data_IF_007335956919
#
_entry.id   IF_007335956919
#
_cell.length_a   1.000
_cell.length_b   1.000
_cell.length_c   1.000
_cell.angle_alpha   90.00
_cell.angle_beta   90.00
_cell.angle_gamma   90.00
#
_symmetry.space_group_name_H-M   'P 1'
#
loop_
_entity.id
_entity.type
_entity.pdbx_description
1 polymer ?
#
# COMPACT_ATOMS: atom_id res chain seq x y z
N UNK A 1 0.90 27.21 47.48
CA UNK A 1 0.89 26.21 46.37
C UNK A 1 -0.75 25.90 45.89
N UNK A 2 -1.20 25.90 44.68
CA UNK A 2 -2.47 25.88 43.81
C UNK A 2 -3.03 24.56 44.40
N UNK A 3 -3.84 24.44 44.42
CA UNK A 3 -5.26 23.49 44.60
C UNK A 3 -4.88 22.77 43.00
N UNK A 4 -5.16 21.49 43.15
CA UNK A 4 -5.03 20.25 41.86
C UNK A 4 -6.10 20.97 40.84
N UNK A 5 -7.35 21.59 41.53
CA UNK A 5 -8.51 21.81 40.67
C UNK A 5 -8.04 22.71 40.38
N UNK A 6 -7.93 24.01 40.78
CA UNK A 6 -7.31 25.19 40.09
C UNK A 6 -6.14 25.34 38.75
N UNK A 7 -5.64 24.08 39.05
CA UNK A 7 -4.31 23.85 37.93
C UNK A 7 -5.08 23.57 36.75
N UNK A 8 -5.69 22.44 36.49
CA UNK A 8 -6.69 21.71 35.72
C UNK A 8 -7.86 22.71 35.10
N UNK A 9 -8.36 23.85 35.98
CA UNK A 9 -9.01 24.81 35.24
C UNK A 9 -8.31 25.54 34.75
N UNK A 10 -7.17 26.33 34.68
CA UNK A 10 -5.89 27.08 34.28
C UNK A 10 -5.44 26.29 33.26
N UNK A 11 -5.05 25.06 32.97
CA UNK A 11 -4.85 24.38 31.79
C UNK A 11 -6.33 24.15 31.18
N UNK A 12 -7.56 24.00 31.38
CA UNK A 12 -8.53 23.91 30.64
C UNK A 12 -8.63 25.57 29.38
N UNK A 13 -8.71 26.87 30.86
CA UNK A 13 -9.06 27.79 29.95
C UNK A 13 -7.57 28.30 28.83
N UNK A 14 -6.27 27.97 29.54
CA UNK A 14 -5.44 28.00 28.39
C UNK A 14 -5.39 27.19 27.19
N UNK A 15 -5.66 25.69 27.23
CA UNK A 15 -6.36 25.08 26.02
C UNK A 15 -7.16 25.71 25.06
N UNK A 16 -8.19 26.48 25.41
CA UNK A 16 -9.50 27.19 25.11
C UNK A 16 -8.73 28.51 24.16
N UNK A 17 -8.29 29.03 25.42
CA UNK A 17 -7.56 30.27 24.36
C UNK A 17 -6.98 29.92 23.26
N UNK A 18 -5.69 29.28 23.55
CA UNK A 18 -4.85 28.47 22.48
C UNK A 18 -5.91 27.94 21.20
N UNK A 19 -6.73 27.63 21.58
CA UNK A 19 -7.49 26.64 19.68
C UNK A 19 -8.10 28.43 19.66
N UNK A 20 -8.77 29.23 20.29
CA UNK A 20 -9.20 30.73 19.49
C UNK A 20 -8.45 31.55 18.65
N UNK A 21 -7.12 31.47 19.61
CA UNK A 21 -5.86 32.28 19.00
C UNK A 21 -5.67 31.41 17.40
N UNK A 22 -5.27 30.06 17.36
CA UNK A 22 -5.22 28.96 16.56
C UNK A 22 -6.40 29.25 15.26
N UNK A 23 -7.13 29.93 15.65
CA UNK A 23 -8.32 29.56 14.53
C UNK A 23 -8.37 31.09 13.51
N UNK A 24 -7.52 32.03 14.51
CA UNK A 24 -7.60 33.43 13.89
C UNK A 24 -5.99 33.49 12.91
N UNK A 25 -5.19 32.53 13.29
CA UNK A 25 -4.04 32.39 12.83
C UNK A 25 -3.96 32.02 11.35
N UNK A 26 -5.02 31.08 10.94
CA UNK A 26 -5.43 30.46 10.20
C UNK A 26 -6.26 31.42 8.90
N UNK A 27 -7.11 31.93 9.47
CA UNK A 27 -7.84 33.03 8.87
C UNK A 27 -7.36 33.67 7.51
N UNK A 28 -5.78 33.87 7.33
CA UNK A 28 -5.24 34.63 6.66
C UNK A 28 -5.41 33.76 4.66
N UNK A 29 -6.51 32.84 4.78
CA UNK A 29 -6.23 32.00 3.12
C UNK A 29 -8.02 31.89 2.94
N UNK A 30 -8.38 32.78 2.62
CA UNK A 30 -9.54 32.56 1.98
C UNK A 30 -9.29 33.88 0.39
N UNK A 31 -9.21 33.18 -0.40
CA UNK A 31 -9.31 33.95 -1.73
C UNK A 31 -10.42 34.27 -2.04
N UNK A 32 -10.64 35.21 -2.65
CA UNK A 32 -12.40 35.79 -2.65
C UNK A 32 -12.68 35.55 -4.34
N UNK A 33 -12.86 34.53 -4.18
CA UNK A 33 -13.64 33.68 -5.77
C UNK A 33 -14.95 34.05 -6.05
N UNK A 34 -14.51 35.13 -7.00
CA UNK A 34 -15.63 35.98 -7.89
C UNK A 34 -16.75 35.01 -8.42
N UNK A 35 -18.13 34.81 -8.04
CA UNK A 35 -19.01 34.03 -8.89
C UNK A 35 -19.27 34.67 -10.02
N UNK A 36 -18.64 33.22 -11.01
CA UNK A 36 -18.99 33.30 -12.45
C UNK A 36 -20.17 33.83 -13.09
N UNK A 37 -20.02 34.85 -13.50
CA UNK A 37 -21.33 35.70 -14.85
C UNK A 37 -21.54 34.81 -16.00
N UNK A 38 -22.31 33.95 -16.23
CA UNK A 38 -23.13 33.82 -17.15
C UNK A 38 -24.61 33.38 -17.32
N UNK A 39 -25.09 34.16 -17.43
CA UNK A 39 -26.80 34.67 -18.00
C UNK A 39 -27.20 33.71 -17.89
N UNK A 40 -28.83 33.75 -17.00
CA UNK A 40 -29.82 33.25 -17.17
C UNK A 40 -30.58 33.31 -18.95
N UNK A 41 -31.04 32.28 -18.94
CA UNK A 41 -32.54 32.21 -19.73
C UNK A 41 -33.29 31.21 -18.85
N UNK A 42 -34.95 31.81 -19.29
CA UNK A 42 -35.83 31.09 -18.02
C UNK A 42 -36.34 29.95 -18.61
N UNK A 43 -36.91 29.65 -18.09
CA UNK A 43 -38.35 28.01 -17.58
C UNK A 43 -39.25 28.62 -18.55
N UNK A 44 -39.98 28.05 -19.45
CA UNK A 44 -41.46 28.00 -19.92
C UNK A 44 -41.78 28.73 -20.96
N UNK A 45 -41.56 28.51 -22.40
CA UNK A 45 -42.48 28.13 -23.16
C UNK A 45 -42.46 27.13 -24.22
N UNK A 46 -43.69 25.47 -24.42
CA UNK A 46 -44.07 25.59 -25.16
C UNK A 46 -43.50 24.25 -25.74
N UNK A 47 -43.99 22.83 -25.15
CA UNK A 47 -44.64 22.27 -25.80
C UNK A 47 -44.69 21.68 -27.59
N UNK A 48 -44.56 20.28 -27.62
CA UNK A 48 -44.59 19.58 -28.80
C UNK A 48 -43.62 18.98 -29.71
N UNK A 49 -43.22 17.43 -29.26
CA UNK A 49 -42.42 17.28 -30.16
C UNK A 49 -41.86 15.35 -29.46
N UNK A 50 -42.69 14.51 -30.02
CA UNK A 50 -42.96 13.26 -30.30
C UNK A 50 -41.66 13.02 -30.99
N UNK A 51 -40.97 12.42 -30.06
CA UNK A 51 -39.84 11.82 -31.02
C UNK A 51 -39.70 10.21 -29.88
N UNK A 52 -39.84 9.16 -30.33
CA UNK A 52 -39.62 7.95 -29.79
C UNK A 52 -38.07 7.24 -30.47
N UNK A 53 -36.88 6.97 -29.05
CA UNK A 53 -36.30 5.79 -29.35
C UNK A 53 -35.27 5.70 -28.55
N UNK A 54 -35.38 4.62 -27.67
CA UNK A 54 -33.80 3.51 -27.82
C UNK A 54 -33.44 3.45 -26.21
N UNK A 55 -33.84 3.55 -25.14
CA UNK A 55 -33.28 2.47 -24.36
C UNK A 55 -31.72 2.10 -24.68
N UNK A 56 -30.43 2.86 -24.71
CA UNK A 56 -29.45 2.64 -24.30
C UNK A 56 -29.58 1.48 -23.11
N UNK A 57 -29.20 0.18 -23.49
CA UNK A 57 -28.65 -0.43 -22.46
C UNK A 57 -27.32 -0.86 -21.13
N UNK A 58 -27.96 -0.46 -19.80
CA UNK A 58 -27.13 -0.93 -18.85
C UNK A 58 -26.33 -2.48 -19.72
N UNK A 59 -25.25 -1.82 -18.96
CA UNK A 59 -24.02 -3.09 -18.90
C UNK A 59 -24.56 -4.35 -19.13
N UNK A 60 -25.02 -5.41 -20.18
CA UNK A 60 -25.23 -6.79 -19.76
C UNK A 60 -24.82 -7.05 -18.52
N UNK A 61 -24.87 -7.48 -17.51
CA UNK A 61 -24.46 -8.11 -16.46
C UNK A 61 -24.27 -9.30 -17.41
N UNK A 62 -22.91 -9.62 -17.36
CA UNK A 62 -22.05 -10.94 -17.76
C UNK A 62 -21.62 -12.26 -16.54
N UNK A 63 -22.25 -11.81 -15.27
CA UNK A 63 -22.20 -13.46 -14.88
C UNK A 63 -22.81 -14.09 -15.03
N UNK A 64 -24.20 -13.86 -15.52
CA UNK A 64 -24.78 -15.32 -16.14
C UNK A 64 -24.25 -15.79 -17.52
N UNK A 65 -23.26 -15.65 -17.95
CA UNK A 65 -22.45 -16.76 -18.47
C UNK A 65 -22.31 -18.04 -18.25
N UNK A 66 -23.05 -18.77 -18.93
CA UNK A 66 -22.74 -20.43 -18.36
C UNK A 66 -21.15 -20.88 -18.60
N UNK A 67 -20.72 -20.82 -17.72
CA UNK A 67 -19.32 -21.00 -17.31
C UNK A 67 -19.41 -21.99 -16.35
N UNK A 68 -19.55 -23.23 -16.89
CA UNK A 68 -19.02 -24.96 -16.52
C UNK A 68 -19.27 -24.91 -14.82
N UNK A 69 -20.62 -25.08 -14.13
CA UNK A 69 -20.92 -25.82 -13.29
C UNK A 69 -20.08 -25.81 -11.98
N UNK A 70 -20.71 -24.63 -10.81
CA UNK A 70 -21.29 -24.96 -9.80
C UNK A 70 -20.43 -25.64 -8.84
N UNK A 71 -19.55 -25.87 -8.84
CA UNK A 71 -18.54 -25.99 -7.69
C UNK A 71 -16.97 -25.70 -7.43
N UNK A 72 -17.14 -24.82 -6.17
CA UNK A 72 -15.98 -24.28 -5.90
C UNK A 72 -16.31 -26.46 -5.07
N UNK A 73 -14.68 -26.49 -6.11
CA UNK A 73 -14.50 -27.68 -5.62
C UNK A 73 -14.17 -28.30 -4.33
N UNK A 74 -14.38 -29.67 -3.77
CA UNK A 74 -15.27 -29.99 -2.38
C UNK A 74 -13.42 -30.50 -1.91
N UNK A 75 -12.72 -29.63 -2.48
CA UNK A 75 -11.09 -29.62 -2.26
C UNK A 75 -10.18 -28.35 -1.98
N UNK A 76 -10.51 -27.56 -1.75
CA UNK A 76 -9.68 -26.12 -1.86
C UNK A 76 -10.12 -26.11 -0.59
N UNK A 77 -10.33 -26.29 0.35
CA UNK A 77 -9.98 -24.87 2.09
C UNK A 77 -8.71 -25.29 2.50
N UNK A 78 -8.07 -24.32 1.37
CA UNK A 78 -6.66 -24.01 2.33
C UNK A 78 -6.78 -22.27 2.33
N UNK A 79 -7.10 -22.04 4.02
CA UNK A 79 -7.18 -20.76 4.75
C UNK A 79 -6.00 -20.10 4.93
N UNK A 80 -5.58 -19.18 4.90
CA UNK A 80 -4.44 -18.17 5.64
C UNK A 80 -4.21 -18.42 7.32
N UNK A 81 -2.79 -18.89 7.21
CA UNK A 81 -2.41 -18.65 8.62
C UNK A 81 -3.24 -17.18 8.99
N UNK A 82 -4.18 -17.10 10.53
CA UNK A 82 -4.48 -15.59 10.95
C UNK A 82 -6.05 -15.24 10.22
N UNK A 83 -6.35 -15.86 9.30
CA UNK A 83 -7.69 -15.68 8.27
C UNK A 83 -8.67 -16.65 8.80
N UNK A 84 -10.08 -16.00 8.67
CA UNK A 84 -11.35 -16.81 8.78
C UNK A 84 -12.47 -16.39 7.49
N UNK A 85 -13.19 -17.59 7.24
CA UNK A 85 -13.98 -17.10 5.63
C UNK A 85 -14.98 -17.06 7.01
N UNK A 86 -15.81 -15.65 6.50
CA UNK A 86 -16.90 -14.99 7.27
C UNK A 86 -18.22 -15.86 6.56
N UNK A 87 -19.17 -15.95 7.30
CA UNK A 87 -20.57 -16.00 7.13
C UNK A 87 -20.80 -14.51 6.07
N UNK A 88 -20.97 -14.85 4.97
CA UNK A 88 -21.75 -13.64 3.88
C UNK A 88 -23.10 -12.89 4.69
N UNK A 89 -22.65 -11.51 5.24
CA UNK A 89 -23.38 -10.71 6.19
C UNK A 89 -24.02 -10.18 4.68
N UNK A 90 -25.17 -9.47 4.85
CA UNK A 90 -25.40 -8.91 3.90
C UNK A 90 -25.35 -7.22 3.70
N UNK A 91 -24.91 -6.76 4.62
CA UNK A 91 -23.96 -5.35 5.23
C UNK A 91 -22.92 -5.45 4.66
N UNK A 92 -22.24 -6.75 4.75
CA UNK A 92 -20.32 -6.59 4.27
C UNK A 92 -20.30 -6.61 2.47
N UNK A 93 -21.44 -7.13 2.30
CA UNK A 93 -21.75 -7.85 0.43
C UNK A 93 -22.14 -6.34 0.06
N UNK A 94 -22.77 -5.41 0.80
CA UNK A 94 -23.49 -4.11 0.43
C UNK A 94 -22.35 -3.09 0.20
N UNK A 95 -22.06 -3.12 1.28
CA UNK A 95 -20.55 -2.59 1.54
C UNK A 95 -19.86 -2.41 0.57
N UNK A 96 -19.24 -3.55 0.42
CA UNK A 96 -18.06 -3.77 -0.53
C UNK A 96 -18.93 -3.71 -2.21
N UNK A 97 -19.98 -4.12 -2.56
CA UNK A 97 -20.60 -3.74 -4.23
C UNK A 97 -20.61 -1.68 -4.16
N UNK A 98 -21.36 -0.83 -3.20
CA UNK A 98 -21.15 -0.33 -3.14
C UNK A 98 -19.58 0.92 -3.41
N UNK A 99 -18.61 0.13 -2.51
CA UNK A 99 -17.32 0.58 -3.20
C UNK A 99 -17.12 0.32 -5.06
N UNK A 100 -17.15 -0.92 -5.04
CA UNK A 100 -16.92 -1.36 -5.73
C UNK A 100 -17.55 -0.64 -7.42
N UNK A 101 -19.00 -0.38 -7.06
CA UNK A 101 -19.93 0.84 -8.19
C UNK A 101 -18.78 2.24 -8.16
N UNK A 102 -18.92 2.79 -6.69
CA UNK A 102 -18.02 3.91 -6.54
C UNK A 102 -16.96 4.39 -7.58
N UNK A 103 -15.85 3.34 -7.39
CA UNK A 103 -14.48 3.05 -8.37
C UNK A 103 -14.77 2.70 -10.05
N UNK A 104 -15.86 1.96 -9.81
CA UNK A 104 -16.05 1.86 -11.39
C UNK A 104 -15.58 0.28 -11.75
N UNK A 105 -15.46 -0.69 -10.90
CA UNK A 105 -15.40 -2.17 -10.90
C UNK A 105 -15.64 -2.41 -12.38
N UNK A 106 -14.67 -3.30 -12.75
CA UNK A 106 -15.37 -4.48 -14.18
C UNK A 106 -15.67 -5.58 -13.28
N UNK A 107 -16.92 -6.26 -14.34
CA UNK A 107 -17.03 -7.53 -13.44
C UNK A 107 -16.72 -8.52 -15.15
N UNK A 108 -16.30 -9.75 -14.52
CA UNK A 108 -16.29 -10.94 -14.80
C UNK A 108 -16.51 -12.27 -14.11
N UNK A 109 -16.12 -13.34 -14.74
CA UNK A 109 -15.89 -14.64 -14.23
C UNK A 109 -15.36 -15.23 -13.17
N UNK A 110 -14.27 -14.32 -12.68
CA UNK A 110 -14.05 -14.20 -11.57
C UNK A 110 -13.34 -12.76 -10.96
N UNK A 111 -13.62 -12.68 -10.01
CA UNK A 111 -13.57 -11.67 -8.89
C UNK A 111 -12.64 -11.78 -7.79
N UNK A 112 -12.16 -10.94 -7.92
CA UNK A 112 -11.31 -11.49 -6.21
C UNK A 112 -11.21 -9.68 -5.81
N UNK A 113 -11.96 -9.05 -4.54
CA UNK A 113 -11.85 -8.17 -4.42
C UNK A 113 -11.14 -7.85 -2.62
N UNK A 114 -10.39 -6.79 -2.64
CA UNK A 114 -9.85 -6.17 -1.05
C UNK A 114 -10.99 -5.28 -0.33
N UNK A 115 -11.13 -4.96 1.00
CA UNK A 115 -11.42 -3.83 1.19
C UNK A 115 -11.03 -3.81 2.38
N UNK A 116 -11.16 -2.37 3.00
CA UNK A 116 -10.47 -1.81 4.33
C UNK A 116 -11.20 -1.01 5.01
N UNK A 117 -10.70 -0.60 6.16
CA UNK A 117 -11.59 0.84 7.02
C UNK A 117 -10.58 1.56 7.26
N UNK A 118 -9.69 1.94 6.76
CA UNK A 118 -8.71 3.46 7.01
C UNK A 118 -8.04 3.31 6.19
N UNK A 119 -7.00 4.56 5.94
CA UNK A 119 -6.22 5.32 4.95
C UNK A 119 -4.85 4.86 4.81
N UNK A 120 -4.35 3.60 5.00
CA UNK A 120 -3.43 2.74 4.92
C UNK A 120 -4.13 2.02 3.28
N UNK A 121 -2.39 1.85 2.92
CA UNK A 121 -1.94 1.25 1.59
C UNK A 121 -2.16 -0.55 1.68
N UNK A 122 -3.06 -1.42 1.15
CA UNK A 122 -3.20 -2.48 1.62
C UNK A 122 -2.57 -3.00 -0.27
N UNK A 123 -2.35 -3.88 -0.53
CA UNK A 123 -2.21 -4.18 -2.00
C UNK A 123 -2.74 -5.52 -2.06
N UNK A 124 -3.45 -6.43 -2.90
CA UNK A 124 -4.14 -7.31 -3.00
C UNK A 124 -2.75 -8.19 -4.12
N UNK A 125 -2.61 -9.37 -4.00
CA UNK A 125 -2.24 -9.96 -4.73
C UNK A 125 -2.54 -11.23 -5.46
N UNK A 126 -2.53 -11.57 -6.51
CA UNK A 126 -2.98 -13.08 -6.93
C UNK A 126 -2.07 -14.06 -7.85
N UNK A 127 -1.47 -14.85 -7.13
CA UNK A 127 -0.97 -15.86 -8.15
C UNK A 127 -1.66 -16.78 -8.86
N UNK A 128 -1.19 -17.03 -10.37
CA UNK A 128 -2.04 -17.86 -11.11
C UNK A 128 -1.76 -19.16 -11.12
N UNK A 129 -1.85 -19.55 -11.64
CA UNK A 129 -1.40 -21.67 -12.18
C UNK A 129 -0.37 -21.76 -13.12
N UNK A 130 0.06 -20.68 -13.67
CA UNK A 130 1.29 -20.80 -14.61
C UNK A 130 2.29 -20.15 -13.33
N UNK A 131 2.24 -19.52 -12.29
CA UNK A 131 2.89 -19.00 -11.25
C UNK A 131 3.32 -17.38 -11.49
N UNK A 132 2.31 -16.66 -12.64
CA UNK A 132 2.04 -15.43 -12.98
C UNK A 132 1.26 -14.83 -11.28
N UNK A 133 1.77 -13.04 -11.45
CA UNK A 133 1.63 -12.85 -10.48
C UNK A 133 0.84 -11.28 -10.61
N UNK A 134 -0.27 -11.38 -10.62
CA UNK A 134 -1.03 -9.96 -10.63
C UNK A 134 -0.88 -8.98 -9.13
N UNK A 135 -0.58 -8.09 -9.33
CA UNK A 135 -0.27 -6.73 -8.26
C UNK A 135 -0.26 -5.77 -8.60
N UNK A 136 -0.15 -4.39 -7.83
CA UNK A 136 -0.10 -3.38 -8.47
C UNK A 136 1.31 -2.79 -9.10
N UNK A 137 2.44 -3.60 -8.93
CA UNK A 137 3.65 -3.34 -10.42
C UNK A 137 2.95 -4.14 -11.72
N UNK A 138 2.80 -5.61 -11.80
CA UNK A 138 2.39 -6.01 -12.66
C UNK A 138 0.85 -6.42 -12.73
N UNK A 139 -0.24 -5.47 -13.49
CA UNK A 139 -1.36 -5.46 -13.08
C UNK A 139 -1.91 -5.48 -14.19
N UNK A 140 -1.50 -6.73 -14.72
CA UNK A 140 -1.61 -7.99 -16.11
C UNK A 140 -1.51 -9.01 -16.03
N UNK A 141 -2.07 -10.10 -16.34
CA UNK A 141 -1.62 -11.30 -16.42
C UNK A 141 -1.80 -11.68 -17.68
N UNK A 142 -1.10 -12.91 -18.21
CA UNK A 142 -0.93 -13.56 -19.31
C UNK A 142 -2.10 -14.43 -19.59
N UNK A 143 -2.79 -14.75 -18.68
CA UNK A 143 -3.95 -15.23 -18.45
C UNK A 143 -5.19 -14.69 -18.80
N UNK A 144 -5.27 -13.20 -18.84
CA UNK A 144 -6.30 -12.35 -18.62
C UNK A 144 -6.83 -11.82 -17.39
N UNK A 145 -6.44 -11.73 -16.33
CA UNK A 145 -6.55 -11.24 -15.18
C UNK A 145 -5.97 -10.01 -15.28
N UNK A 146 -6.91 -8.49 -14.40
CA UNK A 146 -6.50 -7.62 -14.81
C UNK A 146 -6.56 -6.76 -13.29
N UNK A 147 -5.51 -6.22 -12.33
CA UNK A 147 -5.98 -5.54 -11.28
C UNK A 147 -6.38 -4.08 -11.42
N UNK A 148 -7.82 -3.81 -11.75
CA UNK A 148 -8.45 -2.70 -12.33
C UNK A 148 -8.82 -1.58 -11.29
N UNK A 149 -8.43 -1.93 -10.22
CA UNK A 149 -8.84 -0.77 -9.09
C UNK A 149 -7.64 -1.49 -8.23
N UNK A 150 -6.59 0.04 -7.94
CA UNK A 150 -5.42 -0.23 -6.76
C UNK A 150 -6.28 1.45 -5.89
N UNK A 151 -6.34 1.09 -4.65
CA UNK A 151 -6.80 2.12 -4.13
C UNK A 151 -5.70 2.46 -2.85
N UNK A 152 -5.57 4.04 -2.54
CA UNK A 152 -4.31 4.51 -1.51
C UNK A 152 -3.00 4.37 -1.45
N UNK A 153 -2.64 3.95 -3.01
CA UNK A 153 -1.30 3.76 -3.27
C UNK A 153 -0.82 5.83 -2.76
N UNK A 154 -1.63 6.74 -2.75
CA UNK A 154 -2.01 7.60 -2.09
C UNK A 154 -3.15 7.59 -1.10
N UNK A 155 -2.89 8.25 0.03
CA UNK A 155 -3.99 8.59 1.02
C UNK A 155 -5.32 9.12 0.47
N UNK A 156 -6.45 8.94 -0.55
CA UNK A 156 -7.49 9.53 -0.53
C UNK A 156 -8.85 8.89 -0.21
N UNK A 157 -8.99 7.82 0.40
CA UNK A 157 -9.93 7.17 0.95
C UNK A 157 -9.48 6.87 2.08
N UNK A 158 -10.64 6.11 3.25
CA UNK A 158 -10.89 5.31 4.27
C UNK A 158 -11.64 4.15 4.24
N UNK A 159 -12.33 4.27 2.76
CA UNK A 159 -13.18 3.23 2.55
C UNK A 159 -12.47 2.81 1.31
N UNK A 160 -11.31 2.35 1.43
CA UNK A 160 -11.09 2.01 -0.15
C UNK A 160 -11.29 1.12 -0.46
N UNK A 161 -11.06 0.07 -1.92
CA UNK A 161 -11.42 -1.14 -2.45
C UNK A 161 -10.30 -1.06 -3.51
N UNK A 162 -10.11 -2.42 -3.31
CA UNK A 162 -8.74 -3.55 -4.30
C UNK A 162 -9.75 -4.36 -5.15
N UNK A 163 -9.33 -4.65 -6.69
CA UNK A 163 -9.98 -5.44 -7.42
C UNK A 163 -8.97 -5.98 -8.04
N UNK A 164 -8.85 -7.24 -8.56
CA UNK A 164 -8.58 -8.13 -9.62
C UNK A 164 -9.72 -9.08 -10.57
N UNK A 165 -9.58 -8.82 -11.56
CA UNK A 165 -10.94 -9.36 -12.43
C UNK A 165 -10.15 -10.34 -14.03
N UNK A 166 -10.74 -11.43 -14.22
CA UNK A 166 -11.29 -11.84 -15.13
C UNK A 166 -12.52 -11.79 -16.07
N UNK A 167 -12.33 -11.06 -16.91
CA UNK A 167 -13.41 -10.52 -17.54
C UNK A 167 -13.91 -11.87 -18.79
N UNK A 168 -13.39 -12.68 -18.99
CA UNK A 168 -13.24 -14.13 -19.48
C UNK A 168 -12.68 -15.08 -18.81
N UNK A 169 -13.31 -16.60 -19.24
CA UNK A 169 -12.87 -17.39 -18.33
C UNK A 169 -11.75 -18.18 -18.00
N UNK A 170 -11.05 -17.52 -16.89
CA UNK A 170 -9.44 -17.98 -16.69
C UNK A 170 -9.04 -19.53 -16.81
N UNK A 171 -7.89 -19.62 -17.28
CA UNK A 171 -7.51 -21.17 -16.95
C UNK A 171 -7.33 -21.80 -15.60
N UNK A 172 -7.78 -23.17 -15.86
CA UNK A 172 -7.95 -24.37 -14.75
C UNK A 172 -6.80 -24.14 -13.99
N UNK A 173 -7.11 -24.68 -12.79
CA UNK A 173 -5.37 -25.33 -11.96
C UNK A 173 -5.79 -23.55 -10.85
N UNK A 174 -4.94 -23.72 -9.95
CA UNK A 174 -4.75 -23.25 -8.57
C UNK A 174 -4.56 -21.68 -8.63
N UNK A 175 -5.17 -21.02 -7.95
CA UNK A 175 -4.99 -19.70 -7.63
C UNK A 175 -4.57 -19.56 -6.46
N UNK A 176 -3.87 -18.40 -5.99
CA UNK A 176 -3.60 -18.13 -4.58
C UNK A 176 -3.69 -16.63 -4.49
N UNK A 177 -4.50 -16.40 -3.66
CA UNK A 177 -5.07 -14.91 -3.06
C UNK A 177 -3.74 -14.66 -1.75
N UNK A 178 -3.35 -13.41 -2.28
CA UNK A 178 -2.51 -12.82 -0.43
C UNK A 178 -2.96 -11.46 -0.77
N UNK A 179 -2.77 -10.88 0.78
CA UNK A 179 -2.76 -9.50 1.08
C UNK A 179 -1.42 -8.89 1.81
N UNK A 180 -0.89 -7.81 1.19
CA UNK A 180 0.13 -7.32 1.76
C UNK A 180 -0.20 -5.53 2.69
N UNK A 181 0.16 -5.45 3.88
CA UNK A 181 0.19 -3.96 4.33
C UNK A 181 1.22 -3.36 3.82
N UNK A 182 1.49 -2.49 2.75
CA UNK A 182 2.62 -1.88 1.83
C UNK A 182 2.83 -0.56 2.87
N UNK A 183 2.09 0.23 2.99
CA UNK A 183 2.05 1.03 3.91
C UNK A 183 1.54 2.46 4.57
N UNK A 184 1.89 2.59 5.41
CA UNK A 184 1.00 3.63 6.72
C UNK A 184 0.89 4.62 6.18
N UNK A 185 -0.30 5.05 6.30
CA UNK A 185 -0.43 6.32 5.95
C UNK A 185 -0.99 7.53 6.96
N UNK A 186 -0.74 7.87 7.57
CA UNK A 186 -1.01 8.93 8.74
C UNK A 186 -1.81 9.86 8.18
N UNK A 187 -3.46 10.26 8.11
CA UNK A 187 -4.19 11.14 8.19
C UNK A 187 -5.11 10.99 9.42
N UNK A 188 -4.76 12.10 10.57
CA UNK A 188 -5.64 11.75 11.38
C UNK A 188 -5.67 13.02 12.21
N UNK A 189 -6.35 13.90 12.35
CA UNK A 189 -6.83 15.02 13.45
C UNK A 189 -5.32 15.23 14.26
N UNK A 190 -5.26 14.34 15.01
CA UNK A 190 -4.27 14.56 16.01
C UNK A 190 -2.57 14.12 15.24
N UNK A 191 -2.50 13.69 13.99
CA UNK A 191 -1.27 13.96 13.12
C UNK A 191 -0.33 15.22 13.17
N UNK A 192 -0.69 16.08 13.61
CA UNK A 192 -0.06 16.81 14.01
C UNK A 192 0.72 17.35 15.07
N UNK A 193 0.21 16.22 16.30
CA UNK A 193 0.97 16.82 17.60
C UNK A 193 1.28 15.66 17.95
N UNK A 194 2.78 15.29 17.94
CA UNK A 194 3.24 14.50 18.02
C UNK A 194 3.58 13.84 19.39
N UNK A 195 3.00 13.72 20.40
CA UNK A 195 2.56 13.00 21.36
C UNK A 195 1.14 12.16 21.07
N UNK A 196 0.22 12.61 20.58
CA UNK A 196 -1.02 11.89 20.35
C UNK A 196 -1.04 11.37 19.12
N UNK A 197 0.23 11.75 17.96
CA UNK A 197 0.62 10.40 16.70
C UNK A 197 0.68 8.83 16.96
N UNK A 198 1.42 8.67 18.68
CA UNK A 198 2.35 7.45 18.84
C UNK A 198 1.21 6.79 19.43
N UNK A 199 0.21 7.39 19.89
CA UNK A 199 -1.10 6.81 20.13
C UNK A 199 -2.30 6.08 19.55
N UNK A 200 -1.95 7.14 18.13
CA UNK A 200 -3.01 6.52 17.00
C UNK A 200 -2.31 5.81 16.09
N UNK A 201 -0.84 5.12 16.22
CA UNK A 201 -0.64 4.36 14.91
C UNK A 201 -0.86 3.06 15.52
N UNK A 202 -2.54 2.93 14.82
CA UNK A 202 -2.95 0.87 15.16
C UNK A 202 -1.88 0.33 13.72
N UNK A 203 -0.90 -0.20 13.60
CA UNK A 203 -0.10 -0.58 12.80
C UNK A 203 -0.90 -2.22 12.10
N UNK A 204 -1.47 -2.32 13.05
CA UNK A 204 -2.75 -3.54 12.64
C UNK A 204 -3.93 -2.54 11.79
N UNK A 205 -3.99 -3.37 10.43
CA UNK A 205 -5.14 -2.84 9.72
C UNK A 205 -6.38 -4.50 9.40
N UNK A 206 -7.25 -4.37 9.88
CA UNK A 206 -8.48 -5.37 9.13
C UNK A 206 -8.85 -4.98 8.14
N UNK A 207 -8.97 -6.29 7.41
CA UNK A 207 -8.91 -5.92 5.92
C UNK A 207 -10.37 -7.39 5.63
N UNK A 208 -10.78 -7.59 4.68
CA UNK A 208 -11.90 -8.26 4.42
C UNK A 208 -11.48 -8.70 2.68
N UNK A 209 -11.79 -9.88 2.12
CA UNK A 209 -11.45 -10.38 0.98
C UNK A 209 -12.72 -11.01 0.55
N UNK A 210 -13.00 -10.99 -0.74
CA UNK A 210 -14.35 -11.69 -1.05
C UNK A 210 -13.17 -11.82 -2.74
N UNK A 211 -14.38 -13.84 -2.78
CA UNK A 211 -13.88 -14.49 -4.04
C UNK A 211 -14.84 -14.71 -4.41
N UNK A 212 -15.56 -13.98 -6.07
CA UNK A 212 -16.63 -14.22 -6.39
C UNK A 212 -16.40 -14.92 -7.59
N UNK A 213 -16.85 -16.24 -8.10
CA UNK A 213 -16.29 -17.17 -9.39
C UNK A 213 -18.08 -17.38 -9.40
N UNK A 214 -18.64 -16.93 -10.56
CA UNK A 214 -19.86 -17.18 -11.27
C UNK A 214 -20.92 -16.14 -10.21
N UNK A 215 -21.89 -17.13 -9.77
CA UNK A 215 -22.82 -17.09 -8.65
C UNK A 215 -22.25 -17.29 -7.53
N UNK A 216 -21.25 -18.41 -7.18
CA UNK A 216 -20.45 -17.91 -6.35
C UNK A 216 -19.68 -17.32 -5.33
N UNK A 217 -19.80 -16.52 -3.95
CA UNK A 217 -18.65 -15.63 -3.68
C UNK A 217 -18.45 -16.06 -2.33
N UNK A 218 -17.35 -16.24 -1.90
CA UNK A 218 -17.24 -16.24 -0.55
C UNK A 218 -16.48 -14.74 -0.01
N UNK A 219 -16.06 -14.94 1.29
CA UNK A 219 -15.86 -13.96 2.26
C UNK A 219 -14.39 -14.58 2.81
N UNK A 220 -13.30 -13.63 3.58
CA UNK A 220 -12.26 -13.57 3.85
C UNK A 220 -12.20 -12.63 4.93
N UNK A 221 -11.61 -12.95 6.23
CA UNK A 221 -11.68 -11.97 6.92
C UNK A 221 -10.24 -11.91 7.79
N UNK A 222 -9.07 -11.07 8.02
CA UNK A 222 -7.91 -11.04 8.80
C UNK A 222 -7.82 -9.58 9.21
N UNK A 223 -6.67 -9.69 10.26
CA UNK A 223 -5.88 -8.07 10.18
C UNK A 223 -4.30 -8.42 9.69
N UNK A 224 -3.88 -7.43 9.31
CA UNK A 224 -2.64 -7.11 8.65
C UNK A 224 -1.87 -5.99 9.42
N UNK A 225 -0.73 -6.26 10.27
CA UNK A 225 0.48 -5.29 10.59
C UNK A 225 1.49 -5.31 9.20
N UNK A 226 2.37 -3.73 8.88
CA UNK A 226 3.00 -3.27 8.01
C UNK A 226 4.19 -4.35 8.22
N UNK A 227 4.38 -5.10 6.90
CA UNK A 227 5.20 -6.13 7.03
C UNK A 227 5.90 -6.27 5.64
N UNK A 228 6.98 -6.83 5.38
CA UNK A 228 7.17 -7.12 3.83
C UNK A 228 7.00 -9.04 3.83
N UNK A 229 6.18 -9.23 4.12
CA UNK A 229 5.68 -10.24 4.17
C UNK A 229 4.33 -10.36 3.42
N UNK A 230 3.68 -11.41 2.50
CA UNK A 230 2.76 -11.57 2.07
C UNK A 230 1.82 -13.06 2.93
N UNK A 231 0.24 -12.07 3.61
CA UNK A 231 -0.30 -13.20 3.35
C UNK A 231 -0.81 -13.75 3.17
N UNK A 232 -0.68 -14.81 2.95
CA UNK A 232 -1.58 -16.10 2.26
C UNK A 232 -3.37 -15.52 2.79
N UNK A 233 -4.38 -15.70 1.86
CA UNK A 233 -5.86 -15.36 2.41
C UNK A 233 -6.34 -16.71 1.77
N UNK A 234 -6.55 -17.33 0.66
CA UNK A 234 -7.20 -18.30 0.45
C UNK A 234 -6.46 -19.36 -1.00
N UNK A 235 -6.63 -20.09 -0.89
CA UNK A 235 -6.26 -20.95 -2.12
C UNK A 235 -7.59 -21.51 -3.00
N UNK A 236 -8.04 -21.36 -3.80
CA UNK A 236 -8.82 -21.76 -4.61
C UNK A 236 -8.84 -22.56 -6.29
N UNK A 237 -9.38 -23.55 -6.66
CA UNK A 237 -8.76 -24.17 -7.80
C UNK A 237 -10.11 -23.63 -8.75
N UNK A 238 -10.00 -23.54 -10.25
CA UNK A 238 -10.88 -23.97 -11.27
C UNK A 238 -10.89 -25.31 -11.71
N UNK A 239 -11.88 -25.43 -12.37
CA UNK A 239 -11.58 -27.14 -12.66
C UNK A 239 -11.80 -27.00 -14.17
N UNK A 240 -10.97 -28.04 -15.10
CA UNK A 240 -11.18 -28.11 -16.30
C UNK A 240 -12.01 -27.81 -17.06
N UNK A 241 -12.30 -28.27 -18.12
CA UNK A 241 -13.62 -28.90 -19.27
C UNK A 241 -14.25 -29.98 -18.93
N UNK A 242 -13.29 -30.97 -18.24
CA UNK A 242 -13.55 -32.11 -18.14
C UNK A 242 -14.29 -32.25 -16.13
N UNK A 243 -14.04 -31.02 -15.87
CA UNK A 243 -14.56 -30.99 -14.31
C UNK A 243 -13.76 -31.71 -13.27
N UNK A 244 -12.74 -32.04 -13.85
CA UNK A 244 -11.50 -32.27 -12.88
C UNK A 244 -10.64 -30.94 -12.13
N UNK A 245 -10.14 -31.02 -11.02
CA UNK A 245 -9.06 -29.96 -10.77
C UNK A 245 -7.82 -30.97 -10.90
N UNK A 246 -6.76 -30.03 -11.68
CA UNK A 246 -5.73 -30.31 -11.75
C UNK A 246 -5.02 -30.57 -10.51
N UNK A 247 -4.66 -31.50 -10.86
CA UNK A 247 -3.92 -31.97 -9.30
C UNK A 247 -2.18 -31.69 -9.31
N UNK A 248 -2.02 -30.64 -8.72
CA UNK A 248 -0.62 -30.54 -8.96
C UNK A 248 0.57 -31.84 -8.57
N UNK A 249 1.41 -32.29 -9.57
CA UNK A 249 2.32 -33.42 -9.68
C UNK A 249 3.41 -32.80 -8.53
N UNK A 250 2.73 -33.15 -7.50
CA UNK A 250 3.32 -33.10 -5.99
C UNK A 250 4.52 -34.38 -6.14
N UNK A 251 5.91 -33.55 -6.18
CA UNK A 251 7.07 -34.63 -6.14
C UNK A 251 6.94 -35.17 -4.92
N UNK A 252 7.22 -36.67 -4.54
CA UNK A 252 7.00 -37.24 -3.39
C UNK A 252 8.07 -37.36 -2.66
N UNK A 253 7.82 -36.32 -1.60
CA UNK A 253 8.94 -36.85 -0.76
C UNK A 253 7.94 -37.01 0.48
N UNK A 254 7.60 -38.07 1.07
CA UNK A 254 7.03 -39.05 2.03
C UNK A 254 7.35 -38.17 3.48
N UNK A 255 6.64 -37.82 3.99
CA UNK A 255 6.70 -38.07 5.78
C UNK A 255 5.56 -37.69 6.35
N UNK A 256 4.27 -38.82 6.85
CA UNK A 256 3.35 -38.43 8.10
C UNK A 256 2.21 -37.50 7.99
N UNK A 257 1.24 -38.01 8.01
CA UNK A 257 0.29 -37.37 8.37
C UNK A 257 0.14 -36.96 10.04
N UNK A 258 0.15 -35.56 10.20
CA UNK A 258 -0.53 -34.95 11.02
C UNK A 258 -1.86 -33.35 9.88
N UNK A 259 -2.44 -33.51 10.80
CA UNK A 259 -3.93 -33.08 10.09
C UNK A 259 -3.11 -31.35 9.51
N UNK A 260 -3.19 -31.50 8.21
CA UNK A 260 -2.83 -30.52 7.45
C UNK A 260 -3.57 -29.13 7.16
N UNK A 261 -3.39 -28.60 7.98
CA UNK A 261 -3.04 -26.95 7.87
C UNK A 261 -2.29 -26.75 6.40
N UNK A 262 -2.88 -26.82 5.21
CA UNK A 262 -1.96 -26.79 3.98
C UNK A 262 -1.31 -25.49 4.21
N UNK A 263 0.08 -26.34 4.11
CA UNK A 263 1.51 -24.81 4.49
C UNK A 263 1.45 -24.00 3.52
N UNK A 264 1.15 -22.97 3.00
CA UNK A 264 1.11 -22.21 1.76
C UNK A 264 2.82 -22.19 1.59
N UNK A 265 3.60 -23.21 1.82
CA UNK A 265 5.20 -23.40 1.62
C UNK A 265 5.46 -22.94 -0.14
N UNK A 266 4.81 -23.16 -0.91
CA UNK A 266 5.15 -23.40 -2.59
C UNK A 266 4.70 -22.00 -2.29
N UNK A 267 3.79 -21.20 -1.94
CA UNK A 267 3.20 -19.74 -2.36
C UNK A 267 4.20 -18.78 -1.84
N UNK A 268 4.82 -19.19 -0.59
CA UNK A 268 5.87 -18.61 0.45
C UNK A 268 7.64 -18.51 -0.52
N UNK A 269 7.57 -19.69 -1.00
CA UNK A 269 8.95 -19.85 -2.02
C UNK A 269 8.70 -19.21 -3.27
N UNK A 270 7.05 -19.52 -3.94
CA UNK A 270 7.35 -18.25 -5.26
C UNK A 270 7.67 -17.09 -4.67
N UNK A 271 7.16 -16.35 -3.56
CA UNK A 271 7.21 -15.08 -3.12
C UNK A 271 8.76 -15.10 -2.48
N UNK A 272 9.42 -16.19 -2.13
CA UNK A 272 10.66 -15.60 -2.03
C UNK A 272 11.38 -16.19 -2.84
N UNK A 273 11.20 -17.17 -3.84
CA UNK A 273 12.09 -17.05 -5.52
C UNK A 273 12.38 -15.86 -5.84
N UNK A 274 10.57 -15.09 -5.82
CA UNK A 274 10.83 -13.64 -6.66
C UNK A 274 11.69 -12.85 -5.92
N UNK A 275 11.67 -12.60 -4.38
CA UNK A 275 12.16 -11.43 -3.71
C UNK A 275 13.79 -11.81 -4.49
N UNK A 276 14.48 -13.29 -4.22
CA UNK A 276 15.40 -13.47 -4.82
C UNK A 276 16.28 -13.11 -6.01
N UNK A 277 15.15 -13.48 -7.20
CA UNK A 277 15.17 -12.82 -8.41
C UNK A 277 14.40 -11.17 -8.90
N UNK A 278 14.11 -10.69 -7.67
CA UNK A 278 14.09 -9.19 -7.84
C UNK A 278 12.75 -8.89 -8.44
N UNK A 279 11.45 -9.45 -8.01
CA UNK A 279 10.05 -9.09 -8.33
C UNK A 279 9.41 -8.75 -7.77
N UNK A 280 9.28 -8.26 -6.30
CA UNK A 280 8.70 -7.95 -5.70
C UNK A 280 9.26 -6.48 -4.94
N UNK A 281 8.10 -5.87 -5.32
CA UNK A 281 8.79 -4.10 -4.62
C UNK A 281 10.24 -3.98 -4.51
N UNK A 282 10.92 -4.27 -5.63
CA UNK A 282 12.35 -4.30 -5.86
C UNK A 282 12.91 -2.66 -5.60
N UNK A 283 12.49 -1.98 -4.73
CA UNK A 283 13.22 -0.80 -4.38
C UNK A 283 14.48 -0.42 -3.72
N UNK A 284 15.26 0.42 -4.11
CA UNK A 284 16.38 0.97 -3.21
C UNK A 284 16.11 1.73 -2.52
N UNK A 285 16.49 2.47 -0.80
CA UNK A 285 16.34 3.32 -0.20
C UNK A 285 17.53 3.23 0.81
N UNK A 286 17.88 4.64 1.11
CA UNK A 286 18.81 5.00 1.92
C UNK A 286 18.22 5.79 2.76
N UNK A 287 17.86 5.77 4.03
CA UNK A 287 17.41 6.54 4.60
C UNK A 287 18.24 6.77 6.39
N UNK A 288 18.81 8.04 6.35
CA UNK A 288 19.71 8.33 7.56
C UNK A 288 19.03 9.31 8.48
N UNK A 289 19.19 8.54 9.87
CA UNK A 289 18.17 9.23 11.07
C UNK A 289 19.05 9.98 12.16
N UNK A 290 18.90 10.93 12.78
CA UNK A 290 19.52 11.32 14.44
C UNK A 290 18.60 12.21 14.77
N UNK A 291 19.43 12.46 16.18
CA UNK A 291 18.39 13.16 17.23
C UNK A 291 19.20 14.31 17.34
N UNK A 292 18.49 15.73 17.71
CA UNK A 292 18.98 16.72 17.97
C UNK A 292 18.95 18.40 16.94
N UNK A 293 19.72 19.20 17.21
CA UNK A 293 19.31 20.30 15.98
C UNK A 293 20.78 20.52 14.63
N UNK A 294 21.31 19.35 14.98
CA UNK A 294 22.84 19.42 14.19
C UNK A 294 22.10 19.41 12.62
N UNK A 295 22.86 19.41 11.68
CA UNK A 295 22.32 19.67 9.85
C UNK A 295 23.41 18.51 9.74
N UNK A 296 23.05 17.45 9.63
CA UNK A 296 23.37 16.01 8.88
C UNK A 296 23.26 15.88 7.24
N UNK A 297 23.94 15.60 6.20
CA UNK A 297 23.90 15.45 4.96
C UNK A 297 23.90 14.04 4.94
N UNK A 298 23.34 12.93 3.64
CA UNK A 298 23.56 11.86 3.07
C UNK A 298 24.05 12.21 1.75
N UNK A 299 25.09 11.51 1.38
CA UNK A 299 25.46 11.12 0.20
C UNK A 299 25.45 9.54 -0.08
N UNK A 300 24.90 9.36 -1.58
CA UNK A 300 25.07 8.12 -1.65
C UNK A 300 25.63 8.00 -3.19
N UNK A 301 27.62 7.58 -3.57
CA UNK A 301 27.93 7.49 -4.49
C UNK A 301 28.31 6.18 -5.04
N UNK A 302 28.12 6.21 -6.72
CA UNK A 302 28.48 4.61 -7.31
C UNK A 302 30.01 4.49 -8.00
N UNK A 303 30.46 3.54 -8.09
CA UNK A 303 31.83 3.49 -9.12
C UNK A 303 31.83 4.10 -10.05
N UNK A 304 31.32 4.79 -10.59
CA UNK A 304 31.84 5.75 -11.37
C UNK A 304 31.76 7.64 -11.30
N UNK A 305 31.65 7.40 -9.94
CA UNK A 305 31.91 8.58 -9.03
C UNK A 305 30.58 9.68 -9.19
N UNK A 306 29.61 9.14 -10.08
CA UNK A 306 28.44 9.56 -9.71
C UNK A 306 27.45 9.76 -8.12
N UNK A 307 27.27 10.78 -8.11
CA UNK A 307 26.86 11.15 -6.28
C UNK A 307 25.33 11.60 -6.42
N UNK A 308 24.18 10.86 -5.61
CA UNK A 308 22.87 11.75 -5.22
C UNK A 308 23.09 12.30 -3.57
N UNK A 309 22.95 13.41 -3.78
CA UNK A 309 22.71 14.04 -2.54
C UNK A 309 21.94 15.20 -2.36
N UNK A 310 21.77 16.13 -1.26
CA UNK A 310 21.19 17.17 -1.16
C UNK A 310 21.36 18.26 -2.27
N UNK A 311 22.59 18.64 -2.18
CA UNK A 311 23.13 19.42 -3.48
C UNK A 311 23.55 18.96 -5.09
N UNK A 312 23.49 17.39 -5.16
CA UNK A 312 22.92 16.77 -6.30
C UNK A 312 20.99 15.56 -6.42
N UNK A 313 20.20 16.57 -6.01
CA UNK A 313 19.10 15.53 -5.73
C UNK A 313 18.83 14.54 -6.94
N UNK A 314 19.05 14.92 -8.36
CA UNK A 314 19.01 13.78 -9.39
C UNK A 314 20.39 13.43 -9.75
N UNK A 315 21.88 13.60 -9.28
CA UNK A 315 22.84 13.36 -9.33
C UNK A 315 23.09 11.86 -9.49
N UNK A 316 22.22 10.75 -9.52
CA UNK A 316 22.40 9.23 -9.76
C UNK A 316 20.98 8.79 -10.44
N UNK A 317 21.27 8.44 -11.28
CA UNK A 317 20.55 7.79 -12.39
C UNK A 317 19.10 7.11 -11.71
N UNK A 318 17.94 7.52 -11.93
CA UNK A 318 16.56 6.94 -10.83
C UNK A 318 16.53 7.21 -9.66
N UNK A 319 17.73 8.00 -8.75
CA UNK A 319 17.61 7.95 -7.62
C UNK A 319 17.59 9.36 -7.39
N UNK A 320 16.46 9.48 -6.42
CA UNK A 320 15.82 11.04 -6.18
C UNK A 320 16.26 11.37 -4.34
N UNK A 321 16.85 12.43 -4.27
CA UNK A 321 16.69 12.90 -3.10
C UNK A 321 15.56 13.46 -2.42
N UNK A 322 14.73 12.69 -1.25
CA UNK A 322 13.29 13.20 -1.13
C UNK A 322 13.56 14.51 -0.25
N UNK A 323 13.11 15.75 -1.33
CA UNK A 323 12.70 17.36 -1.04
C UNK A 323 11.72 17.48 -0.29
N UNK A 324 10.60 16.22 -0.76
CA UNK A 324 9.18 16.82 -0.31
C UNK A 324 8.69 16.89 0.99
N UNK A 325 8.38 17.62 1.59
CA UNK A 325 8.72 18.01 3.36
C UNK A 325 9.72 17.64 4.16
N UNK A 326 10.40 18.13 3.27
CA UNK A 326 11.73 18.81 4.35
C UNK A 326 11.22 19.32 5.39
N UNK A 327 11.77 18.93 6.81
CA UNK A 327 11.65 19.83 7.90
C UNK A 327 13.22 19.93 8.09
N UNK A 328 13.98 20.98 8.39
CA UNK A 328 15.18 21.08 9.27
C UNK A 328 15.75 20.54 10.08
N UNK A 329 14.67 20.22 11.18
CA UNK A 329 14.49 19.86 12.74
C UNK A 329 13.92 18.68 12.61
N UNK A 330 13.73 17.44 11.51
CA UNK A 330 13.19 16.17 11.62
C UNK A 330 14.28 15.89 11.77
N UNK A 331 15.54 15.65 11.56
CA UNK A 331 16.77 14.79 12.14
C UNK A 331 16.34 13.44 11.17
N UNK A 332 15.74 13.43 9.45
CA UNK A 332 15.57 12.43 8.96
C UNK A 332 15.97 12.87 7.38
N UNK A 333 16.71 12.22 6.62
CA UNK A 333 16.72 12.53 5.24
C UNK A 333 17.09 10.93 4.40
N UNK A 334 16.61 10.85 3.63
CA UNK A 334 16.19 10.32 2.66
C UNK A 334 16.15 10.41 1.26
N UNK A 335 17.09 9.30 0.84
CA UNK A 335 17.28 8.86 -1.14
C UNK A 335 16.58 7.70 -1.46
N UNK A 336 15.56 7.86 -2.27
CA UNK A 336 15.04 6.49 -3.22
C UNK A 336 15.27 6.69 -4.12
N UNK A 337 15.24 5.10 -5.40
CA UNK A 337 15.21 4.54 -6.17
C UNK A 337 13.85 4.57 -6.72
N UNK A 338 13.22 5.86 -7.80
CA UNK A 338 12.38 5.06 -8.66
C UNK A 338 11.78 3.78 -9.55
N UNK A 339 13.12 3.07 -10.32
CA UNK A 339 13.51 2.43 -10.55
C UNK A 339 14.60 1.75 -10.17
N UNK A 340 14.85 0.19 -10.56
CA UNK A 340 16.04 -0.13 -10.41
C UNK A 340 17.26 0.84 -10.51
N UNK A 341 18.24 0.47 -9.38
CA UNK A 341 19.86 1.70 -9.40
C UNK A 341 20.38 0.57 -10.76
N UNK A 342 21.60 0.72 -11.41
CA UNK A 342 22.75 0.79 -11.97
C UNK A 342 23.13 -0.31 -10.85
N UNK A 343 23.18 -1.90 -11.72
CA UNK A 343 24.53 -2.89 -10.89
C UNK A 343 25.56 -1.89 -10.61
N UNK A 344 26.33 -2.21 -9.40
CA UNK A 344 27.35 -1.69 -9.09
C UNK A 344 27.72 -1.54 -7.80
N UNK A 345 28.40 -1.03 -7.33
CA UNK A 345 28.77 -0.97 -5.40
C UNK A 345 28.63 0.91 -5.64
N UNK A 346 28.00 0.59 -4.43
CA UNK A 346 27.86 2.20 -3.97
C UNK A 346 27.73 2.57 -2.47
N UNK A 347 28.17 3.69 -2.25
CA UNK A 347 29.28 3.96 -0.56
C UNK A 347 27.68 5.15 -0.47
N UNK A 348 27.86 4.86 0.93
CA UNK A 348 26.92 5.57 1.76
C UNK A 348 27.80 6.26 2.23
N UNK A 349 27.87 8.27 2.67
CA UNK A 349 28.69 8.81 3.39
C UNK A 349 27.49 10.09 4.04
N UNK A 350 27.70 10.44 5.53
CA UNK A 350 27.29 11.12 6.22
C UNK A 350 28.11 12.42 6.34
N UNK A 351 27.67 13.78 6.19
CA UNK A 351 28.29 14.75 6.35
C UNK A 351 27.95 15.69 7.55
N UNK A 352 28.68 16.13 8.49
CA UNK A 352 27.74 17.46 9.31
C UNK A 352 28.25 18.40 8.46
N UNK A 353 27.15 19.50 8.56
CA UNK A 353 27.09 21.13 8.23
C UNK A 353 26.98 21.87 9.60
N UNK A 354 27.96 22.95 9.17
CA UNK A 354 27.82 23.70 10.75
C UNK A 354 26.53 24.98 10.78
N UNK A 355 26.17 23.97 11.84
CA UNK A 355 25.42 25.18 12.82
C UNK A 355 26.03 26.12 13.47
N UNK A 356 25.72 27.38 13.59
CA UNK A 356 25.85 28.37 14.39
C UNK A 356 25.99 27.85 16.59
N UNK A 357 26.64 27.13 16.16
CA UNK A 357 27.17 26.45 18.16
C UNK A 357 27.63 24.91 17.88
N UNK A 358 28.18 24.84 18.63
CA UNK A 358 29.09 23.87 18.81
C UNK A 358 28.83 22.44 19.22
N UNK A 359 28.21 21.85 17.70
CA UNK A 359 27.01 20.81 18.42
C UNK A 359 28.20 19.45 18.02
N UNK A 360 29.65 19.27 18.98
CA UNK A 360 30.00 18.45 18.94
C UNK A 360 30.21 17.14 18.11
N UNK A 361 30.14 16.07 18.95
CA UNK A 361 30.18 14.54 17.47
C UNK A 361 28.42 14.23 17.33
N UNK A 362 27.98 13.55 16.88
CA UNK A 362 26.78 13.53 16.47
C UNK A 362 26.35 12.09 16.26
N UNK A 363 25.54 11.09 16.44
CA UNK A 363 25.42 10.04 16.36
C UNK A 363 24.33 9.71 15.72
N UNK A 364 24.46 9.11 14.62
CA UNK A 364 23.47 8.95 13.56
C UNK A 364 22.77 7.37 13.27
N UNK A 365 22.08 6.85 12.70
CA UNK A 365 21.62 6.04 12.27
C UNK A 365 20.90 5.68 10.87
N UNK A 366 21.84 4.63 10.32
CA UNK A 366 21.00 4.80 8.52
C UNK A 366 20.09 3.09 8.17
N UNK A 367 19.32 3.28 7.92
CA UNK A 367 18.63 2.23 7.59
C UNK A 367 18.36 2.18 5.73
N UNK A 368 19.58 1.01 4.92
CA UNK A 368 19.52 0.60 4.14
C UNK A 368 18.13 -0.35 3.67
N UNK A 369 17.58 -0.37 2.64
CA UNK A 369 16.65 -1.44 2.18
C UNK A 369 17.14 -1.88 0.93
N UNK A 370 17.67 -2.70 0.13
CA UNK A 370 17.88 -3.28 -1.09
C UNK A 370 17.28 -4.57 -1.37
N UNK A 371 16.40 -4.24 -2.52
CA UNK A 371 14.84 -4.94 -2.59
C UNK A 371 14.34 -5.73 -1.79
N UNK A 372 14.01 -5.16 -0.46
CA UNK A 372 13.39 -6.24 0.64
C UNK A 372 14.36 -6.60 1.44
N UNK A 373 15.79 -6.22 1.49
CA UNK A 373 16.68 -6.87 2.20
C UNK A 373 17.02 -5.67 3.09
N UNK A 374 16.90 -5.42 4.58
CA UNK A 374 16.70 -4.27 5.32
C UNK A 374 18.39 -4.60 6.28
N UNK A 375 18.99 -3.66 5.80
CA UNK A 375 20.35 -3.25 6.79
C UNK A 375 20.44 -1.88 7.19
N UNK A 376 20.97 -2.15 8.90
CA UNK A 376 21.03 -0.92 9.68
C UNK A 376 22.68 -0.97 9.83
N UNK A 377 22.99 0.47 9.82
CA UNK A 377 24.27 1.15 10.34
C UNK A 377 24.42 2.41 11.30
N UNK A 378 25.15 2.33 12.06
CA UNK A 378 25.15 3.59 12.55
C UNK A 378 26.62 3.86 13.35
N UNK A 379 26.86 5.39 13.34
CA UNK A 379 27.62 5.95 13.15
C UNK A 379 28.28 7.50 13.97
N UNK A 380 29.22 8.01 14.44
CA UNK A 380 29.24 9.38 14.70
C UNK A 380 29.66 10.31 13.58
N UNK A 381 29.01 11.35 13.51
CA UNK A 381 29.54 12.71 12.58
C UNK A 381 30.24 14.07 13.47
N UNK A 382 31.33 14.21 12.65
CA UNK A 382 32.24 15.27 14.06
C UNK A 382 31.65 16.70 13.12
N UNK A 383 31.49 17.97 14.05
CA UNK A 383 31.57 19.05 13.64
C UNK A 383 32.56 20.00 12.56
N UNK A 384 34.12 19.37 12.48
CA UNK A 384 35.05 19.56 11.42
C UNK A 384 33.87 19.79 9.69
N UNK A 385 33.55 19.38 9.98
CA UNK A 385 32.49 19.38 8.38
C UNK A 385 33.36 17.93 7.36
N UNK A 386 34.11 16.87 8.18
CA UNK A 386 34.75 15.34 7.41
C UNK A 386 33.72 14.66 7.08
N UNK A 387 33.89 14.26 6.13
CA UNK A 387 32.74 12.93 5.70
C UNK A 387 32.93 11.55 6.04
N UNK A 388 32.02 11.27 6.68
CA UNK A 388 32.30 9.73 7.26
C UNK A 388 31.60 8.68 6.50
N UNK A 389 32.27 7.88 6.00
CA UNK A 389 31.78 6.42 4.96
C UNK A 389 30.80 5.39 6.26
N UNK A 390 29.45 5.89 6.25
CA UNK A 390 28.68 4.95 6.80
C UNK A 390 28.32 3.36 6.53
N UNK A 391 28.43 2.98 5.14
CA UNK A 391 28.41 2.06 4.90
C UNK A 391 28.43 1.77 3.37
N UNK A 392 28.41 0.27 2.83
CA UNK A 392 28.36 0.13 1.38
C UNK A 392 27.39 -1.07 1.04
N UNK A 393 27.17 -0.72 -0.46
CA UNK A 393 25.84 -2.10 -0.83
C UNK A 393 25.98 -2.15 -2.18
N UNK A 394 25.44 -3.29 -2.35
CA UNK A 394 25.53 -4.12 -3.89
C UNK A 394 24.20 -4.06 -4.84
N UNK A 395 24.04 -3.65 -5.86
CA UNK A 395 22.98 -4.23 -6.71
C UNK A 395 22.91 -4.95 -7.99
#
# INVERSE_FOLDING_TARGET
MADAVSIVVIVLILVAMMSGLFRIFRSGTRRTILPSTRRNVPNELLDGGSVSSRSRRSGRDRSGSATVSGSLGQGSQAIGAGVQEAEVSTEEESALEQRLEREGAKRGSVQISLLWDNWNDLDLHVITPSGEHVYHDNRNSSCGGELDIDMNFKPTSKTPVENIVWTKTPPPGVYRVGVRHYKIHTKGVFSWVPFLSRIHRKNSTDFKVSITIGDSKRFYEGSLEKSNELQFVAKFAIAGSDGEVPQEEVREEVQEVQQVQEDFSEAREVDALRRRVGTVQDGVSVTLNWDGIADLGLSVQNTDGEEVSFFSPDGLDGASFDIEGFDPKSGVRSILWASDPPKGAYKISVRQFETDGDDGEVEFSITLNNKGEEKSFTGTASSDGSSVEAGSFEI
#
